data_IF_840004745468
#
_entry.id   IF_840004745468
#
_cell.length_a   1.000
_cell.length_b   1.000
_cell.length_c   1.000
_cell.angle_alpha   90.00
_cell.angle_beta   90.00
_cell.angle_gamma   90.00
#
_symmetry.space_group_name_H-M   'P 1'
#
loop_
_entity.id
_entity.type
_entity.pdbx_description
1 polymer ?
#
# COMPACT_ATOMS: atom_id res chain seq x y z
N UNK A 1 -12.83 5.87 18.11
CA UNK A 1 -11.65 6.66 17.05
C UNK A 1 -12.10 6.20 15.59
N UNK A 2 -12.13 7.04 14.53
CA UNK A 2 -12.01 6.16 13.31
C UNK A 2 -10.80 7.21 12.57
N UNK A 3 -9.91 6.38 11.92
CA UNK A 3 -8.68 6.95 11.12
C UNK A 3 -9.18 7.24 9.72
N UNK A 4 -8.68 8.02 9.19
CA UNK A 4 -9.38 8.87 7.67
C UNK A 4 -8.17 7.34 6.65
N UNK A 5 -8.51 7.30 5.87
CA UNK A 5 -8.13 6.36 4.71
C UNK A 5 -7.89 6.68 3.05
N UNK A 6 -7.29 6.64 2.38
CA UNK A 6 -7.37 6.73 0.64
C UNK A 6 -7.49 5.53 0.15
N UNK A 7 -8.24 4.63 0.67
CA UNK A 7 -8.20 3.19 0.19
C UNK A 7 -8.94 3.17 -1.28
N UNK A 8 -9.79 3.74 -1.88
CA UNK A 8 -11.25 3.82 -3.00
C UNK A 8 -10.49 4.47 -4.14
N UNK A 9 -9.01 4.80 -4.41
CA UNK A 9 -8.54 5.65 -5.54
C UNK A 9 -6.96 5.88 -5.01
N UNK A 10 -6.62 6.66 -5.59
CA UNK A 10 -5.60 7.08 -5.33
C UNK A 10 -5.18 8.73 -5.31
N UNK A 11 -4.18 8.85 -3.76
CA UNK A 11 -4.45 10.19 -2.78
C UNK A 11 -3.05 11.03 -3.59
N UNK A 12 -2.32 11.02 -4.35
CA UNK A 12 -1.46 11.81 -5.55
C UNK A 12 -2.04 11.94 -6.27
N UNK A 13 -3.49 11.68 -6.82
CA UNK A 13 -4.39 11.74 -8.18
C UNK A 13 -5.12 13.03 -7.42
N UNK A 14 -5.88 12.29 -6.61
CA UNK A 14 -7.31 13.19 -5.63
C UNK A 14 -6.92 13.49 -4.64
N UNK A 15 -6.60 14.63 -4.57
CA UNK A 15 -6.31 15.95 -3.09
C UNK A 15 -7.30 15.87 -2.68
N UNK A 16 -8.78 15.56 -3.04
CA UNK A 16 -9.74 16.41 -1.98
C UNK A 16 -9.89 15.04 -0.37
N UNK A 17 -9.22 14.50 -0.43
CA UNK A 17 -8.72 13.90 1.45
C UNK A 17 -7.90 15.19 2.45
N UNK A 18 -7.57 15.83 1.95
CA UNK A 18 -6.95 17.50 2.30
C UNK A 18 -8.28 17.86 3.53
N UNK A 19 -9.08 18.30 2.57
CA UNK A 19 -10.29 19.07 3.66
C UNK A 19 -11.14 18.00 4.79
N UNK A 20 -11.01 16.65 3.91
CA UNK A 20 -11.76 15.79 5.08
C UNK A 20 -10.88 15.02 6.06
N UNK A 21 -9.38 15.32 6.92
CA UNK A 21 -8.47 15.09 7.67
C UNK A 21 -8.93 14.56 8.81
N UNK A 22 -8.69 13.08 9.33
CA UNK A 22 -9.19 12.68 10.58
C UNK A 22 -7.74 13.57 11.64
N UNK A 23 -7.87 12.51 13.22
CA UNK A 23 -6.82 12.78 13.55
C UNK A 23 -6.10 12.14 13.44
N UNK A 24 -5.77 11.15 12.39
CA UNK A 24 -4.95 10.24 12.03
C UNK A 24 -5.50 9.70 10.82
N UNK A 25 -4.57 9.82 9.95
CA UNK A 25 -5.09 9.12 8.40
C UNK A 25 -4.09 8.81 8.05
N UNK A 26 -4.19 7.37 6.97
CA UNK A 26 -3.50 6.22 6.47
C UNK A 26 -3.74 7.04 4.53
N UNK A 27 -2.83 7.63 4.11
CA UNK A 27 -2.53 8.17 2.94
C UNK A 27 -1.98 7.24 2.02
N UNK A 28 -2.63 6.72 0.81
CA UNK A 28 -2.01 5.45 -0.08
C UNK A 28 -2.10 6.18 -1.38
N UNK A 29 -0.80 5.94 -2.30
CA UNK A 29 -0.36 6.83 -3.41
C UNK A 29 0.96 5.92 -3.98
N UNK A 30 0.32 5.72 -5.26
CA UNK A 30 1.20 5.36 -6.27
C UNK A 30 2.41 6.45 -6.94
N UNK A 31 1.52 7.56 -6.75
CA UNK A 31 2.05 8.76 -7.78
C UNK A 31 2.94 9.72 -7.22
N UNK A 32 3.71 9.26 -6.35
CA UNK A 32 4.49 10.22 -5.16
C UNK A 32 5.98 10.02 -6.14
N UNK A 33 5.83 10.95 -7.17
CA UNK A 33 7.28 11.06 -7.77
C UNK A 33 7.80 12.85 -7.33
N UNK A 34 8.47 12.54 -7.69
CA UNK A 34 8.93 14.33 -7.49
C UNK A 34 8.36 15.93 -9.01
N UNK A 35 7.56 14.87 -9.67
CA UNK A 35 7.33 15.80 -10.19
C UNK A 35 5.73 15.88 -10.12
N UNK A 36 5.00 15.26 -8.28
CA UNK A 36 3.79 15.87 -8.49
C UNK A 36 3.87 16.61 -6.96
N UNK A 37 4.10 17.96 -7.60
CA UNK A 37 4.65 19.06 -6.87
C UNK A 37 3.24 19.42 -5.51
N UNK A 38 2.07 19.35 -6.33
CA UNK A 38 0.65 19.35 -5.74
C UNK A 38 0.98 18.73 -4.15
N UNK A 39 0.41 16.92 -4.58
CA UNK A 39 0.97 15.88 -3.78
C UNK A 39 1.87 16.09 -2.74
N UNK A 40 3.17 16.04 -3.08
CA UNK A 40 4.31 16.51 -2.27
C UNK A 40 4.05 17.87 -0.97
N UNK A 41 3.78 18.89 -1.25
CA UNK A 41 3.18 19.82 -0.47
C UNK A 41 2.26 19.69 -0.02
N UNK A 42 1.06 18.97 -0.38
CA UNK A 42 -0.22 18.73 0.39
C UNK A 42 -0.09 17.82 1.41
N UNK A 43 1.25 16.36 1.26
CA UNK A 43 1.81 16.29 2.50
C UNK A 43 2.74 16.38 3.77
N UNK A 44 3.41 18.19 3.31
CA UNK A 44 4.21 18.53 3.92
C UNK A 44 3.37 19.31 4.90
N UNK A 45 2.49 20.10 4.62
CA UNK A 45 1.66 20.83 4.77
C UNK A 45 0.78 19.97 6.18
N UNK A 46 0.32 18.61 6.09
CA UNK A 46 -0.24 17.57 7.09
C UNK A 46 0.52 16.55 7.45
N UNK A 47 1.92 16.74 7.38
CA UNK A 47 2.25 15.38 7.89
C UNK A 47 2.28 15.05 9.42
N UNK A 48 1.83 16.21 10.33
CA UNK A 48 1.55 15.78 11.69
C UNK A 48 0.17 14.49 11.92
N UNK A 49 -0.27 14.39 11.01
CA UNK A 49 -1.67 13.65 10.56
C UNK A 49 -1.43 12.25 9.80
N UNK A 50 -0.32 12.41 9.15
CA UNK A 50 -0.25 11.39 8.04
C UNK A 50 0.51 10.08 8.31
N UNK A 51 0.29 8.92 8.59
CA UNK A 51 0.78 8.02 8.00
C UNK A 51 1.01 7.49 6.53
N UNK A 52 2.18 8.12 5.55
CA UNK A 52 2.32 7.99 3.98
C UNK A 52 2.52 6.19 3.70
N UNK A 53 1.39 5.42 3.29
CA UNK A 53 1.72 4.03 2.39
C UNK A 53 2.14 4.64 1.00
N UNK A 54 3.54 4.26 0.57
CA UNK A 54 4.13 4.37 -0.89
C UNK A 54 3.73 3.19 -1.41
N UNK A 55 2.70 3.17 -2.68
CA UNK A 55 2.24 2.03 -3.09
C UNK A 55 3.35 1.92 -4.06
N UNK A 56 4.60 0.58 -4.47
CA UNK A 56 5.17 0.22 -5.49
C UNK A 56 4.96 -1.04 -5.45
N UNK A 57 4.64 -1.77 -6.37
CA UNK A 57 4.84 -3.44 -6.51
C UNK A 57 5.76 -3.40 -7.48
N UNK A 58 6.51 -2.92 -8.32
CA UNK A 58 7.52 -3.33 -9.18
C UNK A 58 6.76 -3.20 -10.67
N UNK A 59 5.17 -3.46 -10.87
CA UNK A 59 4.31 -3.24 -11.99
C UNK A 59 4.68 -1.74 -13.16
N UNK A 60 5.14 -0.81 -12.37
CA UNK A 60 4.75 0.62 -12.92
C UNK A 60 5.35 0.61 -14.32
N UNK A 61 4.10 1.54 -15.03
CA UNK A 61 4.55 1.56 -16.63
C UNK A 61 4.50 -0.01 -16.91
N UNK A 62 4.04 -0.70 -16.88
CA UNK A 62 3.75 -2.40 -17.60
C UNK A 62 2.05 -2.55 -17.65
N UNK A 63 1.82 -3.27 -18.57
CA UNK A 63 0.10 -3.37 -18.77
C UNK A 63 -0.35 -3.71 -18.04
N UNK A 64 0.17 -4.55 -16.60
CA UNK A 64 -0.32 -4.62 -15.04
C UNK A 64 -0.97 -3.39 -14.23
N UNK A 65 0.23 -1.92 -14.59
CA UNK A 65 0.06 -0.63 -14.28
C UNK A 65 0.50 0.45 -14.91
N UNK A 66 -0.96 0.44 -16.17
CA UNK A 66 0.00 1.30 -17.24
C UNK A 66 0.20 2.60 -16.75
N UNK A 67 -0.62 3.37 -16.19
CA UNK A 67 -0.42 4.77 -15.85
C UNK A 67 -0.08 5.01 -14.23
N UNK A 68 0.58 3.89 -13.57
CA UNK A 68 1.98 3.99 -13.09
C UNK A 68 3.17 4.71 -12.59
N UNK A 69 3.96 5.58 -12.13
CA UNK A 69 5.44 5.87 -12.09
C UNK A 69 6.07 4.52 -11.88
N UNK A 70 7.41 3.97 -12.45
CA UNK A 70 7.93 3.26 -12.66
C UNK A 70 8.92 3.26 -10.93
N UNK A 71 9.35 2.35 -10.76
CA UNK A 71 10.13 2.05 -9.35
C UNK A 71 11.08 3.53 -8.68
N UNK A 72 11.99 3.68 -9.78
CA UNK A 72 12.77 4.88 -9.56
C UNK A 72 12.10 5.93 -9.71
N UNK A 73 11.11 6.47 -10.51
CA UNK A 73 10.27 7.79 -10.05
C UNK A 73 9.79 7.96 -8.72
N UNK A 74 9.39 6.65 -8.12
CA UNK A 74 8.76 6.08 -6.81
C UNK A 74 9.76 6.66 -5.58
N UNK A 75 10.92 5.84 -5.71
CA UNK A 75 11.62 5.45 -4.77
C UNK A 75 12.50 7.32 -4.89
N UNK A 76 12.63 7.92 -6.32
CA UNK A 76 13.59 9.54 -6.06
C UNK A 76 11.95 10.63 -5.22
N UNK A 77 10.98 10.22 -5.35
CA UNK A 77 10.00 11.14 -4.35
C UNK A 77 9.79 10.53 -3.23
N UNK A 78 10.17 9.78 -3.09
CA UNK A 78 10.27 9.37 -1.24
C UNK A 78 11.62 9.66 -0.64
N UNK A 79 13.46 9.83 -1.71
CA UNK A 79 14.03 10.63 -0.72
C UNK A 79 13.97 12.13 -1.25
N UNK A 80 13.18 12.57 -2.04
CA UNK A 80 12.73 13.96 -2.55
C UNK A 80 12.37 14.88 -1.22
N UNK A 81 11.04 13.55 -0.65
CA UNK A 81 10.08 13.91 0.16
C UNK A 81 10.82 13.90 1.89
N UNK A 82 11.55 12.86 2.11
CA UNK A 82 12.24 13.27 3.19
C UNK A 82 13.10 14.00 3.33
N UNK A 83 13.69 14.68 1.98
CA UNK A 83 14.66 15.83 2.40
C UNK A 83 13.67 17.19 2.02
N UNK A 84 12.59 16.96 2.27
CA UNK A 84 12.05 18.27 2.58
C UNK A 84 11.11 18.10 3.79
N UNK A 85 12.00 17.37 4.89
CA UNK A 85 11.31 17.53 6.16
C UNK A 85 10.15 16.57 6.62
N UNK A 86 9.54 15.57 6.23
CA UNK A 86 8.59 14.61 5.96
C UNK A 86 9.47 13.16 6.99
N UNK A 87 8.15 13.35 8.20
CA UNK A 87 9.22 12.21 8.78
C UNK A 87 9.43 10.94 8.19
N UNK A 88 10.44 10.26 8.44
CA UNK A 88 11.15 8.63 7.71
C UNK A 88 9.77 7.76 8.33
N UNK A 89 9.68 7.53 9.48
CA UNK A 89 9.18 6.75 10.50
C UNK A 89 7.62 6.90 10.39
N UNK A 90 6.85 7.73 9.69
CA UNK A 90 5.14 8.14 9.21
C UNK A 90 5.59 7.05 7.22
N UNK A 91 6.38 7.25 7.15
CA UNK A 91 6.13 6.53 5.63
C UNK A 91 6.30 4.90 5.64
N UNK A 92 5.54 3.98 4.89
CA UNK A 92 5.66 2.84 5.05
C UNK A 92 5.51 2.47 3.03
N UNK A 93 6.48 1.26 3.16
CA UNK A 93 6.76 1.02 1.42
C UNK A 93 5.39 0.22 1.52
N UNK A 94 4.83 0.38 0.52
CA UNK A 94 3.41 -0.64 0.45
C UNK A 94 3.39 -1.56 -0.79
N UNK A 95 3.70 -2.96 -1.01
CA UNK A 95 3.84 -3.46 -1.75
C UNK A 95 2.74 -4.62 -1.75
N UNK A 96 1.45 -4.05 -2.05
CA UNK A 96 -0.34 -4.41 -2.34
C UNK A 96 -0.41 -4.45 -3.62
N UNK A 97 -0.98 -4.76 -4.72
CA UNK A 97 -1.18 -6.39 -3.86
C UNK A 97 0.67 -7.48 -4.41
N UNK A 98 1.37 -8.03 -3.95
CA UNK A 98 2.46 -8.94 -4.75
C UNK A 98 1.36 -10.12 -5.54
N UNK A 99 2.28 -10.30 -6.63
CA UNK A 99 1.54 -11.08 -7.67
C UNK A 99 2.24 -12.55 -7.72
N UNK A 100 1.89 -13.78 -6.98
CA UNK A 100 3.26 -14.68 -6.08
C UNK A 100 3.39 -15.73 -7.71
N UNK A 101 3.52 -15.18 -8.56
CA UNK A 101 4.28 -15.98 -9.93
C UNK A 101 5.69 -15.74 -9.47
N UNK A 102 6.10 -16.16 -10.07
CA UNK A 102 8.35 -16.19 -10.13
C UNK A 102 8.16 -14.68 -10.47
N UNK A 103 7.66 -14.40 -11.98
CA UNK A 103 7.90 -12.67 -11.99
C UNK A 103 7.36 -11.66 -11.34
N UNK A 104 6.54 -11.89 -10.20
CA UNK A 104 5.94 -11.13 -9.68
C UNK A 104 6.41 -11.04 -8.39
N UNK A 105 6.91 -12.13 -7.82
CA UNK A 105 7.97 -12.35 -7.01
C UNK A 105 9.61 -11.91 -7.14
N UNK A 106 10.19 -11.73 -8.34
CA UNK A 106 11.12 -11.10 -9.01
C UNK A 106 11.05 -9.91 -8.86
N UNK A 107 9.88 -9.66 -9.11
CA UNK A 107 9.22 -7.77 -8.95
C UNK A 107 9.55 -7.02 -7.81
N UNK A 108 9.01 -7.50 -7.12
CA UNK A 108 8.46 -6.97 -5.68
C UNK A 108 10.14 -6.97 -4.63
N UNK A 109 10.65 -8.10 -4.75
CA UNK A 109 12.24 -8.33 -4.90
C UNK A 109 13.31 -7.17 -5.15
N UNK A 110 13.09 -6.75 -6.51
CA UNK A 110 13.75 -5.57 -6.95
C UNK A 110 12.92 -4.46 -6.12
N UNK A 111 11.85 -4.26 -5.92
CA UNK A 111 11.56 -3.07 -4.89
C UNK A 111 11.96 -3.04 -3.56
N UNK A 112 12.05 -3.93 -3.17
CA UNK A 112 12.69 -3.70 -1.48
C UNK A 112 14.28 -3.39 -1.44
N UNK A 113 14.66 -4.56 -2.85
CA UNK A 113 16.03 -4.00 -2.81
C UNK A 113 16.54 -2.45 -3.06
N UNK A 114 15.47 -2.19 -3.87
CA UNK A 114 16.01 -0.72 -4.49
C UNK A 114 15.58 0.44 -3.31
N UNK A 115 14.82 0.47 -2.26
CA UNK A 115 14.42 0.78 -1.33
C UNK A 115 15.43 0.65 0.28
N UNK A 116 16.33 -0.46 0.32
CA UNK A 116 17.06 -0.53 0.82
C UNK A 116 17.80 0.47 1.49
N UNK A 117 18.10 1.52 0.70
CA UNK A 117 18.94 2.92 1.09
C UNK A 117 18.02 3.64 1.48
N UNK A 118 17.11 3.47 1.35
CA UNK A 118 15.97 4.07 2.08
C UNK A 118 16.19 4.42 3.76
N UNK A 119 15.57 5.52 4.64
CA UNK A 119 15.83 4.97 5.93
C UNK A 119 14.24 4.29 6.38
N UNK A 120 13.22 4.42 5.43
CA UNK A 120 12.02 3.73 5.86
C UNK A 120 12.39 2.52 5.85
N UNK A 121 11.88 1.63 7.17
CA UNK A 121 12.21 0.35 7.81
C UNK A 121 10.24 -0.70 7.85
N UNK A 122 9.54 -0.11 7.51
CA UNK A 122 8.36 -0.39 7.15
C UNK A 122 8.14 -1.14 5.95
N UNK A 123 7.71 -2.24 5.72
CA UNK A 123 6.57 -2.80 4.24
C UNK A 123 5.27 -3.10 4.49
N UNK A 124 4.57 -2.56 4.25
CA UNK A 124 3.09 -3.11 4.23
C UNK A 124 2.63 -4.34 2.86
N UNK A 125 2.09 -5.34 3.14
CA UNK A 125 2.45 -6.33 2.00
C UNK A 125 0.77 -6.57 1.93
N UNK A 126 0.26 -7.61 0.91
CA UNK A 126 -0.87 -8.44 0.70
C UNK A 126 -0.48 -9.39 -0.61
N UNK A 127 -1.10 -10.34 -0.31
CA UNK A 127 -1.20 -11.13 -1.50
C UNK A 127 -2.67 -10.92 -2.62
N UNK A 128 -2.76 -11.11 -3.79
CA UNK A 128 -3.82 -10.71 -4.52
C UNK A 128 -4.67 -11.76 -4.56
N UNK A 129 -5.82 -10.93 -4.52
CA UNK A 129 -6.99 -11.95 -4.42
C UNK A 129 -8.07 -11.82 -5.66
N UNK A 130 -8.20 -12.77 -6.92
CA UNK A 130 -8.73 -12.52 -7.69
C UNK A 130 -10.45 -12.41 -7.89
N UNK A 131 -10.96 -11.45 -8.04
CA UNK A 131 -12.29 -10.96 -8.14
C UNK A 131 -12.77 -11.12 -9.27
N UNK A 132 -13.91 -11.47 -9.58
CA UNK A 132 -14.21 -12.10 -10.72
C UNK A 132 -13.96 -10.87 -11.86
N UNK A 133 -14.07 -9.60 -11.35
CA UNK A 133 -13.73 -8.54 -12.61
C UNK A 133 -12.45 -8.61 -12.92
N UNK A 134 -11.39 -8.51 -11.57
CA UNK A 134 -9.79 -8.76 -11.88
C UNK A 134 -9.47 -9.83 -13.35
N UNK A 135 -10.17 -10.72 -11.99
CA UNK A 135 -9.79 -11.75 -13.29
C UNK A 135 -10.16 -12.31 -14.63
N UNK A 136 -11.21 -11.24 -15.38
CA UNK A 136 -11.38 -10.73 -16.66
C UNK A 136 -10.53 -10.08 -17.20
N UNK A 137 -10.12 -8.83 -16.51
CA UNK A 137 -9.22 -7.81 -17.17
C UNK A 137 -7.68 -8.49 -17.14
N UNK A 138 -7.26 -9.31 -16.43
CA UNK A 138 -5.88 -10.23 -16.23
C UNK A 138 -6.29 -11.37 -17.03
N UNK A 139 -7.26 -11.93 -17.29
CA UNK A 139 -7.63 -12.87 -18.72
C UNK A 139 -6.98 -12.33 -19.97
N UNK A 140 -7.81 -11.24 -20.25
CA UNK A 140 -8.03 -10.52 -21.57
C UNK A 140 -6.89 -9.85 -22.05
N UNK A 141 -6.01 -9.26 -21.10
CA UNK A 141 -4.53 -8.38 -20.58
C UNK A 141 -3.86 -10.10 -21.43
N UNK A 142 -3.57 -10.61 -20.80
CA UNK A 142 -2.62 -12.05 -20.47
C UNK A 142 -2.69 -13.27 -21.33
N UNK A 143 -3.73 -13.74 -21.37
CA UNK A 143 -4.76 -14.90 -22.03
C UNK A 143 -4.39 -15.96 -20.93
N UNK A 144 -3.85 -15.97 -19.22
CA UNK A 144 -3.80 -16.33 -18.24
C UNK A 144 -3.57 -15.45 -17.07
N UNK A 145 -4.27 -16.66 -16.17
CA UNK A 145 -4.55 -15.97 -14.95
C UNK A 145 -3.09 -16.79 -13.49
N UNK A 146 -2.45 -15.71 -13.04
CA UNK A 146 -1.76 -16.19 -11.90
C UNK A 146 -2.06 -17.53 -11.13
N UNK A 147 -3.08 -17.48 -10.79
CA UNK A 147 -3.91 -18.96 -10.68
C UNK A 147 -5.22 -18.82 -10.52
N UNK A 148 -6.26 -20.10 -10.20
CA UNK A 148 -7.31 -19.88 -10.46
C UNK A 148 -8.54 -19.68 -9.48
N UNK A 149 -8.18 -20.39 -8.39
CA UNK A 149 -8.71 -19.79 -7.06
C UNK A 149 -9.01 -18.21 -6.74
N UNK A 150 -9.72 -17.88 -5.90
CA UNK A 150 -10.20 -16.58 -5.51
C UNK A 150 -8.84 -15.86 -4.67
N UNK A 151 -8.37 -16.86 -3.37
CA UNK A 151 -6.94 -16.71 -2.77
C UNK A 151 -5.79 -17.43 -3.58
N UNK A 152 -4.37 -17.14 -3.52
CA UNK A 152 -3.70 -17.83 -3.73
C UNK A 152 -3.13 -19.34 -3.24
N UNK A 153 -2.91 -20.18 -4.06
CA UNK A 153 -2.36 -21.92 -3.02
C UNK A 153 -1.59 -21.17 -2.24
N UNK A 154 -1.62 -22.41 -1.19
CA UNK A 154 -0.69 -22.15 -0.35
C UNK A 154 0.88 -22.06 -0.60
N UNK A 155 0.94 -23.15 -1.34
CA UNK A 155 2.89 -23.18 -1.84
C UNK A 155 3.24 -21.75 -2.67
N UNK A 156 2.38 -21.17 -3.42
CA UNK A 156 1.91 -19.53 -3.95
C UNK A 156 2.52 -18.62 -2.70
N UNK A 157 1.82 -18.67 -1.34
CA UNK A 157 1.87 -18.15 -0.53
C UNK A 157 3.32 -18.10 0.16
N UNK A 158 3.35 -19.38 0.37
CA UNK A 158 4.76 -19.99 0.96
C UNK A 158 5.98 -19.15 0.41
N UNK A 159 5.96 -19.35 -1.04
CA UNK A 159 7.07 -18.76 -1.65
C UNK A 159 7.04 -17.06 -1.66
N UNK A 160 6.28 -16.68 -1.56
CA UNK A 160 6.45 -15.03 -1.22
C UNK A 160 6.92 -14.64 0.46
N UNK A 161 6.30 -15.64 1.15
CA UNK A 161 7.12 -15.75 2.43
C UNK A 161 8.59 -15.60 2.58
N UNK A 162 8.89 -17.16 1.75
CA UNK A 162 10.45 -17.60 1.94
C UNK A 162 11.56 -16.27 1.01
N UNK A 163 10.55 -15.66 0.03
CA UNK A 163 11.27 -13.63 -0.92
C UNK A 163 11.56 -13.14 0.67
N UNK A 164 10.33 -12.98 1.19
CA UNK A 164 10.51 -12.26 2.27
C UNK A 164 12.01 -12.65 3.40
N UNK A 165 12.09 -13.57 3.79
CA UNK A 165 12.92 -13.53 4.65
C UNK A 165 14.65 -12.95 4.87
N UNK A 166 15.15 -13.09 3.44
CA UNK A 166 16.28 -12.74 3.33
C UNK A 166 16.25 -11.37 3.91
N UNK A 167 15.10 -10.17 3.45
CA UNK A 167 14.91 -8.95 3.78
C UNK A 167 14.56 -8.50 5.31
N UNK A 168 13.98 -9.27 6.08
CA UNK A 168 14.34 -9.38 7.42
C UNK A 168 14.80 -8.42 8.02
N UNK A 169 15.88 -9.03 7.97
CA UNK A 169 17.14 -8.16 8.38
C UNK A 169 16.96 -6.34 8.29
N UNK A 170 16.67 -5.80 7.36
CA UNK A 170 16.44 -4.46 6.84
C UNK A 170 15.12 -4.31 6.97
N UNK A 171 13.94 -4.81 6.74
CA UNK A 171 12.63 -4.29 7.02
C UNK A 171 11.44 -5.14 7.99
N UNK A 172 10.63 -4.13 8.64
CA UNK A 172 9.77 -5.28 9.14
C UNK A 172 8.62 -5.29 8.66
N UNK A 173 8.05 -6.26 8.44
CA UNK A 173 7.12 -6.30 7.43
C UNK A 173 5.65 -6.77 8.18
N UNK A 174 4.81 -6.21 7.43
CA UNK A 174 3.21 -5.80 8.43
C UNK A 174 2.45 -6.34 7.23
N UNK A 175 1.15 -7.08 7.69
CA UNK A 175 0.00 -7.99 6.43
C UNK A 175 -1.00 -7.71 7.43
N UNK A 176 -2.12 -7.37 6.06
CA UNK A 176 -3.61 -6.92 6.54
C UNK A 176 -4.28 -8.49 6.26
N UNK A 177 -3.93 -9.41 5.64
CA UNK A 177 -4.27 -10.73 5.76
C UNK A 177 -4.28 -11.64 6.54
N UNK A 178 -5.58 -12.49 6.43
CA UNK A 178 -5.23 -13.58 7.79
C UNK A 178 -4.30 -14.62 7.88
N UNK A 179 -4.34 -15.06 6.87
CA UNK A 179 -3.46 -16.24 6.47
C UNK A 179 -2.08 -16.38 6.12
N UNK A 180 -1.12 -14.83 6.35
CA UNK A 180 -0.26 -14.38 6.39
C UNK A 180 0.85 -14.09 7.89
N UNK A 181 1.52 -14.58 8.23
CA UNK A 181 2.52 -14.16 9.24
C UNK A 181 3.01 -13.19 9.97
N UNK A 182 2.88 -11.95 9.27
CA UNK A 182 3.50 -10.44 9.79
C UNK A 182 1.47 -9.65 9.73
N UNK A 183 0.61 -10.31 10.83
CA UNK A 183 -0.55 -9.59 10.51
C UNK A 183 -0.69 -8.68 11.47
N UNK A 184 -0.85 -7.53 10.97
CA UNK A 184 -1.21 -6.16 11.75
C UNK A 184 -2.31 -5.19 11.66
N UNK A 185 -2.92 -5.71 10.22
CA UNK A 185 -4.07 -4.84 10.19
C UNK A 185 -3.95 -3.43 9.18
N UNK A 186 -5.14 -2.91 8.75
CA UNK A 186 -4.53 -1.65 7.82
C UNK A 186 -3.87 -0.59 8.83
N UNK A 187 -4.45 -0.55 9.85
CA UNK A 187 -4.10 0.50 11.02
C UNK A 187 -3.87 -0.03 11.93
N UNK A 188 -2.42 -0.07 12.25
CA UNK A 188 -2.10 -0.62 13.29
C UNK A 188 -1.42 0.14 14.39
N UNK A 189 -1.63 -0.30 15.96
CA UNK A 189 -0.91 0.18 17.25
C UNK A 189 0.09 0.87 17.05
N UNK A 190 1.01 0.59 15.98
CA UNK A 190 2.34 1.35 15.65
C UNK A 190 2.51 2.97 14.81
N UNK A 191 1.23 3.05 14.27
CA UNK A 191 0.16 4.40 13.44
C UNK A 191 0.04 4.93 14.52
N UNK A 192 -0.90 4.78 15.72
CA UNK A 192 -0.94 5.42 16.67
C UNK A 192 0.34 5.98 17.52
N UNK A 193 1.23 5.24 17.58
CA UNK A 193 2.35 5.46 18.39
C UNK A 193 3.32 6.79 17.98
N UNK A 194 3.63 6.48 16.37
CA UNK A 194 4.21 7.11 15.51
C UNK A 194 3.35 9.08 15.27
N UNK A 195 2.25 9.14 15.31
CA UNK A 195 1.32 9.95 15.18
C UNK A 195 1.19 10.58 16.93
N UNK A 196 1.63 9.81 17.65
CA UNK A 196 1.24 10.54 19.21
C UNK A 196 0.00 10.25 19.57
N UNK A 197 -0.76 9.34 18.94
CA UNK A 197 -2.08 9.59 19.35
C UNK A 197 -2.83 8.67 20.82
N UNK A 198 -3.15 8.68 21.52
CA UNK A 198 -3.44 7.78 23.05
C UNK A 198 -4.14 6.15 22.08
N UNK A 199 -3.04 5.46 23.20
CA UNK A 199 -2.75 3.96 22.64
C UNK A 199 -3.61 3.08 23.55
N UNK A 200 -4.20 3.70 24.94
CA UNK A 200 -4.95 3.14 25.72
C UNK A 200 -5.98 2.52 25.81
N UNK A 201 -6.64 3.43 24.80
CA UNK A 201 -8.28 2.70 24.53
C UNK A 201 -8.32 1.71 23.32
N UNK A 202 -7.20 1.52 22.44
CA UNK A 202 -7.02 0.57 21.49
C UNK A 202 -7.89 -0.92 21.37
N UNK A 203 -8.62 -1.01 20.72
CA UNK A 203 -9.30 -2.37 20.67
C UNK A 203 -8.94 -3.00 18.69
N UNK A 204 -7.82 -4.01 18.72
CA UNK A 204 -7.45 -4.62 17.97
C UNK A 204 -8.91 -5.49 17.47
N UNK A 205 -9.36 -4.77 16.24
CA UNK A 205 -9.75 -6.36 15.22
C UNK A 205 -11.13 -5.78 15.14
N UNK A 206 -12.21 -6.64 14.00
CA UNK A 206 -13.41 -6.62 14.20
C UNK A 206 -13.96 -5.25 13.48
N UNK A 207 -13.23 -4.41 13.15
CA UNK A 207 -14.05 -3.03 12.74
C UNK A 207 -14.35 -2.90 11.27
N UNK A 208 -14.06 -4.15 10.14
CA UNK A 208 -14.13 -4.16 8.64
C UNK A 208 -14.65 -5.59 8.56
N UNK A 209 -13.86 -6.83 8.84
CA UNK A 209 -14.77 -7.82 8.80
C UNK A 209 -14.07 -8.35 10.32
N UNK A 210 -14.70 -9.69 10.79
CA UNK A 210 -14.61 -10.84 11.88
C UNK A 210 -13.10 -10.61 12.35
N UNK A 211 -12.63 -10.99 10.99
CA UNK A 211 -11.12 -11.59 11.20
C UNK A 211 -10.16 -10.42 11.17
N UNK A 212 -10.17 -9.01 10.64
CA UNK A 212 -9.86 -7.69 10.86
C UNK A 212 -8.84 -7.53 11.71
N UNK A 213 -7.82 -7.35 11.75
CA UNK A 213 -6.98 -6.75 12.91
C UNK A 213 -6.78 -5.17 12.83
N UNK A 214 -6.98 -4.48 12.24
CA UNK A 214 -7.54 -2.98 12.39
C UNK A 214 -7.78 -2.82 13.72
N UNK A 215 -7.04 -1.66 14.21
CA UNK A 215 -7.04 -0.62 15.61
C UNK A 215 -8.39 0.17 15.72
N UNK A 216 -8.64 0.77 14.41
CA UNK A 216 -10.06 1.22 14.53
C UNK A 216 -10.57 1.36 12.31
N UNK A 217 -11.41 1.89 13.28
CA UNK A 217 -12.24 1.90 12.21
C UNK A 217 -11.94 2.85 10.81
N UNK A 218 -12.58 2.79 9.67
CA UNK A 218 -12.25 3.75 8.95
C UNK A 218 -12.99 4.94 8.31
N UNK A 219 -12.89 5.92 7.87
CA UNK A 219 -13.44 6.81 7.32
C UNK A 219 -12.70 7.34 5.80
N UNK A 220 -13.19 6.90 4.74
CA UNK A 220 -12.83 6.81 3.47
C UNK A 220 -13.06 8.56 3.05
N UNK A 221 -11.19 9.14 2.76
CA UNK A 221 -11.56 10.68 2.73
C UNK A 221 -11.44 11.10 1.23
N UNK A 222 -11.11 10.02 -0.18
CA UNK A 222 -11.09 10.15 -1.64
C UNK A 222 -12.87 10.76 -1.62
N UNK A 223 -13.44 11.59 -2.84
CA UNK A 223 -14.50 11.93 -2.80
C UNK A 223 -14.99 10.78 -4.51
N UNK A 224 -13.59 10.50 -5.36
CA UNK A 224 -13.77 10.60 -6.86
C UNK A 224 -13.15 8.40 -6.54
N UNK A 225 -13.96 8.00 -5.62
CA UNK A 225 -14.56 6.53 -5.23
C UNK A 225 -14.32 5.96 -7.20
N UNK A 226 -13.64 4.96 -7.31
CA UNK A 226 -13.90 3.87 -8.08
C UNK A 226 -13.42 4.48 -9.64
N UNK A 227 -13.08 5.99 -9.74
CA UNK A 227 -12.64 6.83 -11.27
C UNK A 227 -10.74 6.90 -11.34
N UNK A 228 -9.99 5.79 -10.59
CA UNK A 228 -8.36 6.48 -10.63
C UNK A 228 -8.40 6.06 -11.72
N UNK A 229 -7.13 6.53 -12.22
CA UNK A 229 -7.24 6.13 -13.67
C UNK A 229 -5.85 5.56 -14.07
N UNK A 230 -5.28 5.48 -12.55
CA UNK A 230 -3.96 4.65 -12.94
C UNK A 230 -4.39 3.34 -13.34
N UNK A 231 -5.14 2.85 -13.52
CA UNK A 231 -6.21 1.52 -15.05
C UNK A 231 -4.96 0.36 -14.22
N UNK A 232 -4.95 0.32 -13.14
CA UNK A 232 -4.37 -1.39 -12.24
C UNK A 232 -5.36 -2.78 -12.77
N UNK A 233 -4.40 -3.56 -13.16
CA UNK A 233 -5.53 -4.65 -13.20
C UNK A 233 -6.28 -5.60 -12.51
N UNK A 234 -5.63 -5.47 -11.50
CA UNK A 234 -6.05 -6.17 -10.20
C UNK A 234 -6.85 -5.17 -8.99
N UNK A 235 -6.78 -3.97 -9.48
CA UNK A 235 -7.39 -3.01 -8.95
C UNK A 235 -9.40 -3.68 -8.86
N UNK A 236 -9.63 -3.81 -7.15
CA UNK A 236 -11.10 -4.15 -6.66
C UNK A 236 -11.81 -3.58 -6.70
N UNK A 237 -11.53 -1.95 -6.47
CA UNK A 237 -12.61 -0.62 -6.86
C UNK A 237 -12.98 -0.57 -7.88
N UNK A 238 -12.50 -0.88 -9.14
CA UNK A 238 -12.58 -0.61 -10.87
C UNK A 238 -13.54 -1.43 -11.05
N UNK A 239 -14.44 -1.30 -11.37
CA UNK A 239 -15.29 -1.93 -12.44
C UNK A 239 -14.90 -2.40 -14.16
#
# INVERSE_FOLDING_TARGET
MKFGITEAGDAGIDLSWIDKLQTGNIIISKQLTIKNKKFINALLENKDKIILHVTCTGFGGSKMEPNVPFTMDVHQGVGYLISKGFPVEQIVLRTDPIIPTEKGISRVKSVWDYFSDTKSKRVRYSIIDLYPHTKSRIMEQYGKLPFDSFTAPKYMIDNVIAAIEPFRKIYTYEACAENLPDRVGCISKKDYEILGLDTSTIQEGGFQRKTCACCAGKTELLSNKKRCPSGCLYCYWRD
#
